data_IF_862387719295
#
_entry.id   IF_862387719295
#
_cell.length_a   1.000
_cell.length_b   1.000
_cell.length_c   1.000
_cell.angle_alpha   90.00
_cell.angle_beta   90.00
_cell.angle_gamma   90.00
#
_symmetry.space_group_name_H-M   'P 1'
#
loop_
_entity.id
_entity.type
_entity.pdbx_description
1 polymer ?
#
# COMPACT_ATOMS: atom_id res chain seq x y z
N UNK A 1 -7.50 8.79 -10.01
CA UNK A 1 -6.43 8.59 -9.80
C UNK A 1 -5.55 9.57 -10.52
N UNK A 2 -6.01 8.86 -12.29
CA UNK A 2 -5.52 9.39 -12.93
C UNK A 2 -5.82 10.76 -13.51
N UNK A 3 -7.02 11.05 -12.98
CA UNK A 3 -7.27 12.99 -13.15
C UNK A 3 -6.47 13.49 -12.08
N UNK A 4 -6.05 13.01 -10.84
CA UNK A 4 -5.16 13.52 -10.30
C UNK A 4 -4.28 13.93 -10.43
N UNK A 5 -3.47 12.91 -10.76
CA UNK A 5 -1.93 13.10 -11.53
C UNK A 5 -1.55 14.06 -12.36
N UNK A 6 -2.95 13.76 -13.46
CA UNK A 6 -2.74 14.85 -14.96
C UNK A 6 -2.69 16.18 -14.62
N UNK A 7 -4.09 16.34 -12.98
CA UNK A 7 -3.90 18.01 -12.73
C UNK A 7 -3.16 18.20 -11.86
N UNK A 8 -2.37 17.21 -11.27
CA UNK A 8 -1.11 17.50 -10.29
C UNK A 8 0.46 17.73 -11.52
N UNK A 9 0.25 17.03 -12.66
CA UNK A 9 1.35 17.47 -13.23
C UNK A 9 0.95 18.95 -14.14
N UNK A 10 0.03 18.89 -14.48
CA UNK A 10 0.04 20.44 -15.02
C UNK A 10 -0.27 21.68 -14.21
N UNK A 11 -0.41 21.48 -12.80
CA UNK A 11 -0.57 22.47 -11.96
C UNK A 11 1.12 22.48 -10.89
N UNK A 12 1.97 21.16 -11.14
CA UNK A 12 3.48 21.52 -10.49
C UNK A 12 4.20 21.43 -11.79
N UNK A 13 4.13 20.94 -12.58
CA UNK A 13 5.29 20.77 -13.70
C UNK A 13 5.78 21.92 -13.51
N UNK A 14 7.25 22.25 -13.73
CA UNK A 14 7.82 23.84 -14.01
C UNK A 14 8.02 25.12 -12.71
N UNK A 15 7.03 24.27 -11.66
CA UNK A 15 7.14 25.28 -9.98
C UNK A 15 7.52 24.56 -9.39
N UNK A 16 8.74 25.18 -8.92
CA UNK A 16 9.53 24.38 -7.16
C UNK A 16 8.73 24.21 -6.12
N UNK A 17 7.51 23.44 -6.35
CA UNK A 17 6.27 23.61 -4.88
C UNK A 17 6.35 22.15 -4.55
N UNK A 18 7.41 22.45 -3.46
CA UNK A 18 7.08 21.55 -2.49
C UNK A 18 6.42 20.98 -1.62
N UNK A 19 5.73 19.68 -2.05
CA UNK A 19 4.47 19.20 -1.22
C UNK A 19 4.49 18.91 0.06
N UNK A 20 4.25 19.72 0.65
CA UNK A 20 5.01 19.14 2.40
C UNK A 20 3.14 18.70 2.79
N UNK A 21 1.97 19.10 2.41
CA UNK A 21 1.29 18.71 3.29
C UNK A 21 0.28 18.20 2.72
N UNK A 22 -0.98 18.16 3.06
CA UNK A 22 -2.14 16.53 2.48
C UNK A 22 -3.25 18.22 1.78
N UNK A 23 -3.51 19.26 2.48
CA UNK A 23 -4.12 20.83 2.27
C UNK A 23 -2.82 21.39 0.81
N UNK A 24 -1.95 20.84 0.65
CA UNK A 24 -1.56 21.41 -0.67
C UNK A 24 -1.68 20.42 -2.28
N UNK A 25 -2.02 19.05 -1.40
CA UNK A 25 -2.59 18.19 -2.56
C UNK A 25 -3.88 19.06 -2.84
N UNK A 26 -4.98 19.39 -1.86
CA UNK A 26 -5.99 19.87 -2.01
C UNK A 26 -6.62 20.62 -2.67
N UNK A 27 -5.13 22.17 -2.90
CA UNK A 27 -5.28 23.17 -3.37
C UNK A 27 -5.40 23.04 -5.10
N UNK A 28 -4.45 21.79 -5.40
CA UNK A 28 -4.45 21.57 -7.19
C UNK A 28 -5.59 21.29 -7.97
N UNK A 29 -6.77 20.51 -6.42
CA UNK A 29 -8.24 20.63 -7.10
C UNK A 29 -9.38 21.47 -7.05
N UNK A 30 -8.38 22.98 -6.98
CA UNK A 30 -9.50 24.05 -6.46
C UNK A 30 -9.98 24.62 -8.03
N UNK A 31 -9.48 24.26 -8.75
CA UNK A 31 -9.45 24.17 -10.21
C UNK A 31 -11.02 24.10 -10.29
N UNK A 32 -11.10 22.67 -9.95
CA UNK A 32 -12.16 21.57 -10.31
C UNK A 32 -13.22 21.63 -9.37
N UNK A 33 -13.48 21.80 -7.78
CA UNK A 33 -14.41 22.15 -6.89
C UNK A 33 -14.28 23.54 -6.39
N UNK A 34 -13.64 24.25 -6.88
CA UNK A 34 -13.69 25.81 -5.92
C UNK A 34 -13.27 25.94 -4.75
N UNK A 35 -13.97 26.89 -3.93
CA UNK A 35 -13.72 26.46 -2.50
C UNK A 35 -14.15 25.03 -1.71
N UNK A 36 -14.46 24.16 -1.93
CA UNK A 36 -15.41 23.09 -1.50
C UNK A 36 -14.03 21.74 -1.84
N UNK A 37 -13.05 22.37 -2.53
CA UNK A 37 -12.05 21.30 -3.16
C UNK A 37 -11.35 20.32 -1.51
N UNK A 38 -10.91 21.54 -0.64
CA UNK A 38 -9.95 20.66 0.58
C UNK A 38 -11.28 19.84 1.43
N UNK A 39 -12.67 20.28 1.22
CA UNK A 39 -13.79 19.13 2.25
C UNK A 39 -13.45 17.70 1.32
N UNK A 40 -14.09 17.99 -0.16
CA UNK A 40 -14.19 16.96 -0.81
C UNK A 40 -13.27 15.62 -0.27
N UNK A 41 -11.74 16.40 -1.13
CA UNK A 41 -10.25 16.01 -0.91
C UNK A 41 -10.29 15.19 0.18
N UNK A 42 -10.96 15.32 1.67
CA UNK A 42 -10.46 14.86 3.06
C UNK A 42 -10.93 14.13 2.89
N UNK A 43 -12.43 14.48 2.72
CA UNK A 43 -13.53 12.85 3.22
C UNK A 43 -13.15 11.90 1.76
N UNK A 44 -12.58 12.38 0.75
CA UNK A 44 -12.36 11.09 -0.26
C UNK A 44 -10.97 10.39 0.52
N UNK A 45 -10.38 10.86 0.51
CA UNK A 45 -8.92 10.29 0.89
C UNK A 45 -9.01 9.82 2.59
N UNK A 46 -9.81 9.91 2.91
CA UNK A 46 -10.50 9.64 4.70
C UNK A 46 -11.02 8.28 4.19
N UNK A 47 -12.07 7.96 3.92
CA UNK A 47 -13.17 7.07 3.31
C UNK A 47 -12.10 6.22 2.78
N UNK A 48 -11.37 6.29 1.51
CA UNK A 48 -10.33 5.31 0.88
C UNK A 48 -9.19 4.85 1.68
N UNK A 49 -8.78 5.74 2.48
CA UNK A 49 -7.74 5.04 3.54
C UNK A 49 -8.53 4.24 4.78
N UNK A 50 -9.41 4.56 5.01
CA UNK A 50 -10.57 3.90 6.08
C UNK A 50 -10.47 2.40 5.26
N UNK A 51 -11.14 2.47 4.10
CA UNK A 51 -11.90 1.27 3.77
C UNK A 51 -10.31 0.17 3.31
N UNK A 52 -9.31 0.78 2.99
CA UNK A 52 -7.95 0.66 2.31
C UNK A 52 -7.32 -0.60 3.98
N UNK A 53 -7.81 0.68 4.57
CA UNK A 53 -6.94 0.03 6.27
C UNK A 53 -8.04 -1.07 6.91
N UNK A 54 -9.05 -1.33 6.84
CA UNK A 54 -9.86 -2.15 7.40
C UNK A 54 -9.95 -3.82 6.48
N UNK A 55 -9.60 -3.57 4.88
CA UNK A 55 -9.26 -4.76 4.57
C UNK A 55 -8.33 -5.69 4.64
N UNK A 56 -7.10 -4.45 4.46
CA UNK A 56 -5.61 -4.98 4.83
C UNK A 56 -5.33 -5.38 6.16
N UNK A 57 -6.15 -5.04 7.33
CA UNK A 57 -6.26 -5.26 8.62
C UNK A 57 -6.59 -7.15 9.05
N UNK A 58 -7.96 -7.50 8.18
CA UNK A 58 -8.61 -8.26 7.88
C UNK A 58 -8.12 -9.39 7.21
N UNK A 59 -7.01 -9.16 6.49
CA UNK A 59 -6.13 -10.07 5.50
C UNK A 59 -5.38 -10.49 6.17
N UNK A 60 -4.25 -9.20 6.93
CA UNK A 60 -3.72 -9.42 7.86
C UNK A 60 -3.73 -10.75 9.10
N UNK A 61 -4.75 -10.12 9.75
CA UNK A 61 -5.56 -10.99 10.87
C UNK A 61 -5.52 -12.53 9.97
N UNK A 62 -6.23 -12.63 9.03
CA UNK A 62 -6.24 -13.84 8.71
C UNK A 62 -5.14 -15.18 8.62
N UNK A 63 -4.22 -13.99 7.64
CA UNK A 63 -3.10 -14.85 7.47
C UNK A 63 -2.17 -15.31 8.69
N UNK A 64 -2.52 -14.22 9.43
CA UNK A 64 -1.65 -14.70 11.71
C UNK A 64 -2.20 -15.68 11.73
N UNK A 65 -3.70 -16.03 12.37
CA UNK A 65 -4.74 -17.09 12.26
C UNK A 65 -4.33 -18.35 11.73
N UNK A 66 -4.02 -18.62 10.31
CA UNK A 66 -4.06 -19.54 9.61
C UNK A 66 -2.70 -20.02 9.55
N UNK A 67 -1.04 -18.66 10.39
CA UNK A 67 0.05 -19.35 10.05
C UNK A 67 -0.01 -20.08 11.95
N UNK A 68 -0.67 -19.49 12.67
CA UNK A 68 -0.44 -19.88 13.82
C UNK A 68 -1.54 -21.46 14.03
N UNK A 69 -2.28 -21.30 13.17
CA UNK A 69 -2.92 -23.16 12.97
C UNK A 69 -4.51 -22.58 13.46
N UNK A 70 -4.84 -22.05 13.73
CA UNK A 70 -5.78 -21.49 15.01
C UNK A 70 -7.16 -20.91 13.92
N UNK A 71 -6.64 -20.61 12.88
CA UNK A 71 -7.79 -19.76 11.65
C UNK A 71 -8.61 -21.21 10.94
N UNK A 72 -9.28 -22.11 11.16
CA UNK A 72 -9.37 -22.53 9.71
C UNK A 72 -11.20 -21.86 8.84
N UNK A 73 -11.47 -20.91 9.36
CA UNK A 73 -12.56 -20.08 8.94
C UNK A 73 -12.65 -18.62 8.94
N UNK A 74 -13.28 -18.43 8.05
CA UNK A 74 -13.24 -16.82 8.47
C UNK A 74 -14.03 -15.94 9.31
N UNK A 75 -15.16 -16.69 9.46
CA UNK A 75 -15.45 -16.34 11.00
C UNK A 75 -15.10 -16.63 12.47
N UNK A 76 -14.02 -16.85 12.20
CA UNK A 76 -13.38 -17.42 13.46
C UNK A 76 -12.98 -16.35 14.50
N UNK A 77 -13.88 -16.76 15.40
CA UNK A 77 -13.44 -15.49 16.52
C UNK A 77 -11.69 -15.36 16.60
N UNK A 78 -10.82 -16.03 16.20
CA UNK A 78 -9.64 -15.86 16.33
C UNK A 78 -8.98 -15.13 15.37
N UNK A 79 -9.91 -15.29 13.92
CA UNK A 79 -9.07 -14.19 12.98
C UNK A 79 -9.73 -12.80 13.82
N UNK A 80 -10.65 -12.49 14.30
CA UNK A 80 -10.55 -11.07 14.45
C UNK A 80 -10.57 -10.67 15.43
N UNK A 81 -9.74 -11.81 16.23
CA UNK A 81 -9.12 -10.77 17.53
C UNK A 81 -7.48 -10.84 16.95
N UNK A 82 -6.81 -11.20 15.94
CA UNK A 82 -5.82 -11.01 15.34
C UNK A 82 -6.08 -9.88 14.05
N UNK A 83 -7.15 -9.51 13.77
CA UNK A 83 -7.57 -8.21 12.89
C UNK A 83 -7.49 -7.29 13.90
N UNK A 84 -7.78 -7.04 15.43
CA UNK A 84 -7.83 -6.23 15.91
C UNK A 84 -6.46 -5.70 16.67
N UNK A 85 -5.80 -7.09 16.80
CA UNK A 85 -4.05 -7.04 17.12
C UNK A 85 -3.45 -6.23 16.04
N UNK A 86 -3.71 -6.01 14.77
CA UNK A 86 -2.98 -5.59 13.45
C UNK A 86 -3.64 -4.60 13.18
N UNK A 87 -4.75 -4.15 13.82
CA UNK A 87 -5.59 -2.39 13.63
C UNK A 87 -5.11 -1.86 14.85
N UNK A 88 -4.37 -2.23 16.17
CA UNK A 88 -3.87 -1.68 17.43
C UNK A 88 -2.47 -1.07 16.97
N UNK A 89 -1.65 -2.40 16.35
CA UNK A 89 0.10 -2.40 16.32
C UNK A 89 0.03 -0.95 15.09
N UNK A 90 -1.07 -0.78 13.96
CA UNK A 90 -1.04 -0.17 13.05
C UNK A 90 -1.17 1.31 14.05
N UNK A 91 -2.34 1.43 13.95
CA UNK A 91 -2.39 2.50 14.85
C UNK A 91 -1.69 3.13 16.12
N UNK A 92 -0.62 1.94 16.95
CA UNK A 92 0.42 2.61 17.50
C UNK A 92 1.99 3.15 16.66
N UNK A 93 2.03 2.14 15.18
CA UNK A 93 2.48 2.73 14.62
C UNK A 93 2.99 4.19 14.10
N UNK A 94 1.58 4.18 14.07
CA UNK A 94 1.32 5.05 13.12
C UNK A 94 1.50 7.00 14.48
N UNK A 95 1.47 6.74 15.67
CA UNK A 95 1.50 7.71 16.98
C UNK A 95 3.21 7.56 16.90
N UNK A 96 3.70 6.78 16.88
CA UNK A 96 4.66 6.78 17.18
C UNK A 96 5.87 7.45 16.12
N UNK A 97 6.02 7.26 14.44
CA UNK A 97 6.24 7.48 13.57
C UNK A 97 5.58 9.13 13.37
N UNK A 98 4.39 9.20 13.68
CA UNK A 98 3.88 10.95 14.13
C UNK A 98 4.70 11.62 14.61
N UNK A 99 4.96 11.03 16.18
CA UNK A 99 5.40 12.04 17.10
C UNK A 99 7.18 11.87 17.34
N UNK A 100 7.83 10.69 16.64
CA UNK A 100 9.20 10.83 17.39
C UNK A 100 10.14 10.37 16.54
N UNK A 101 9.65 10.13 14.85
CA UNK A 101 10.36 9.93 13.67
C UNK A 101 11.22 10.95 13.22
N UNK A 102 12.17 10.93 11.91
CA UNK A 102 12.59 11.97 11.25
C UNK A 102 11.46 12.98 10.18
N UNK A 103 10.44 12.05 10.48
CA UNK A 103 9.58 12.63 9.18
C UNK A 103 8.08 13.66 10.25
N UNK A 104 8.38 14.17 11.07
CA UNK A 104 7.62 14.73 12.04
C UNK A 104 7.19 16.30 11.21
N UNK A 105 8.35 16.74 10.41
CA UNK A 105 7.75 18.08 9.79
C UNK A 105 7.20 17.55 8.28
N UNK A 106 6.78 16.57 8.00
CA UNK A 106 5.81 16.36 6.37
C UNK A 106 4.99 15.00 6.82
N UNK A 107 3.31 15.79 6.08
CA UNK A 107 3.01 14.55 6.52
C UNK A 107 2.69 13.54 5.48
N UNK A 108 2.94 13.78 4.32
CA UNK A 108 3.64 12.95 3.24
C UNK A 108 4.72 12.03 3.11
N UNK A 109 5.45 12.35 3.64
CA UNK A 109 6.78 10.82 3.96
C UNK A 109 6.03 9.78 4.51
N UNK A 110 5.15 9.82 5.74
CA UNK A 110 5.12 7.95 6.28
C UNK A 110 3.84 7.84 5.35
N UNK A 111 3.25 8.39 4.17
CA UNK A 111 2.67 7.62 3.14
C UNK A 111 3.40 6.83 2.57
N UNK A 112 4.39 7.69 1.83
CA UNK A 112 5.52 7.60 0.90
C UNK A 112 6.29 6.41 1.29
N UNK A 113 6.76 6.25 2.70
CA UNK A 113 7.48 5.22 3.03
C UNK A 113 6.47 4.25 3.51
N UNK A 114 5.42 3.70 3.88
CA UNK A 114 3.91 3.20 3.66
C UNK A 114 4.56 2.53 2.24
N UNK A 115 3.81 3.15 0.79
CA UNK A 115 4.04 2.48 -0.22
C UNK A 115 4.93 2.14 -0.87
N UNK A 116 6.42 2.68 -0.86
CA UNK A 116 7.41 2.12 -0.76
C UNK A 116 7.86 0.41 0.20
N UNK A 117 7.33 0.47 1.02
CA UNK A 117 7.34 -0.60 2.36
C UNK A 117 6.53 -1.79 1.18
N UNK A 118 5.46 -1.50 1.17
CA UNK A 118 4.47 -2.52 -0.38
C UNK A 118 4.70 -3.00 -1.36
N UNK A 119 5.29 -2.11 -2.23
CA UNK A 119 6.63 -2.31 -3.13
C UNK A 119 7.54 -3.33 -2.81
N UNK A 120 8.32 -3.32 -2.26
CA UNK A 120 9.25 -3.75 -1.46
C UNK A 120 9.11 -5.43 -1.18
N UNK A 121 7.82 -5.55 -0.29
CA UNK A 121 6.98 -7.02 -0.27
C UNK A 121 6.56 -7.56 -1.16
N UNK A 122 6.03 -7.16 -2.18
CA UNK A 122 5.77 -7.44 -3.65
C UNK A 122 5.92 -8.60 -3.73
N UNK A 123 7.71 -8.67 -3.98
CA UNK A 123 8.15 -10.08 -4.82
C UNK A 123 8.00 -11.35 -4.16
N UNK A 124 8.26 -10.93 -2.61
CA UNK A 124 7.81 -11.99 -1.92
C UNK A 124 6.74 -12.77 -1.92
N UNK A 125 5.40 -11.97 -2.03
CA UNK A 125 4.34 -12.07 -2.65
C UNK A 125 4.01 -13.41 -3.99
N UNK A 126 4.65 -12.26 -4.81
CA UNK A 126 4.73 -12.70 -6.12
C UNK A 126 5.64 -14.04 -6.59
N UNK A 127 6.94 -13.97 -5.75
CA UNK A 127 7.44 -15.78 -5.32
C UNK A 127 6.63 -16.75 -4.46
N UNK A 128 6.19 -16.37 -3.97
CA UNK A 128 4.90 -17.41 -3.46
C UNK A 128 3.84 -17.74 -4.33
N UNK A 129 3.12 -16.91 -5.18
CA UNK A 129 2.26 -17.48 -5.77
C UNK A 129 3.00 -18.51 -7.35
N UNK A 130 4.16 -18.27 -7.92
CA UNK A 130 5.02 -18.39 -8.38
C UNK A 130 4.90 -20.26 -7.71
N UNK A 131 5.47 -20.29 -6.80
CA UNK A 131 5.96 -21.47 -5.66
C UNK A 131 4.61 -22.46 -5.83
N UNK A 132 3.47 -22.00 -5.65
CA UNK A 132 2.22 -22.17 -5.95
C UNK A 132 1.69 -22.86 -6.96
N UNK A 133 2.12 -21.75 -7.74
CA UNK A 133 1.23 -22.60 -9.14
C UNK A 133 2.44 -23.66 -9.75
N UNK A 134 3.64 -23.73 -9.60
CA UNK A 134 4.44 -24.85 -9.85
C UNK A 134 3.91 -26.31 -8.78
N UNK A 135 3.88 -26.00 -7.86
CA UNK A 135 2.93 -27.06 -6.89
C UNK A 135 1.74 -27.39 -7.29
N UNK A 136 0.76 -26.63 -8.00
CA UNK A 136 -0.40 -26.92 -7.75
C UNK A 136 -0.41 -27.68 -9.26
N UNK A 137 0.36 -27.38 -10.74
CA UNK A 137 0.62 -27.66 -12.08
C UNK A 137 1.11 -29.10 -12.21
N UNK A 138 2.15 -29.22 -10.81
CA UNK A 138 2.76 -30.82 -10.56
C UNK A 138 1.60 -31.71 -9.79
N UNK A 139 0.85 -31.20 -9.11
CA UNK A 139 -0.23 -31.90 -8.24
C UNK A 139 -0.99 -32.68 -9.43
N UNK A 140 -2.00 -31.75 -10.01
CA UNK A 140 -2.75 -31.80 -10.67
C UNK A 140 -3.31 -31.42 -12.34
N UNK A 141 -2.02 -30.61 -12.93
CA UNK A 141 -1.65 -30.39 -14.34
C UNK A 141 -2.90 -29.62 -14.56
N UNK A 142 -3.90 -28.37 -13.57
CA UNK A 142 -4.94 -27.40 -14.06
C UNK A 142 -4.11 -26.77 -14.41
N UNK A 143 -3.27 -26.10 -13.92
CA UNK A 143 -2.42 -24.50 -14.38
C UNK A 143 -1.80 -24.56 -15.47
N UNK A 144 -2.67 -23.80 -16.56
CA UNK A 144 -2.23 -23.32 -18.28
C UNK A 144 -0.57 -22.79 -17.83
N UNK A 145 0.33 -23.00 -18.15
CA UNK A 145 1.48 -22.46 -19.01
C UNK A 145 0.97 -20.94 -19.08
N UNK A 146 0.24 -20.43 -19.67
CA UNK A 146 -0.10 -18.96 -20.02
C UNK A 146 -0.15 -18.25 -18.61
N UNK A 147 -0.77 -18.92 -17.90
CA UNK A 147 -1.03 -18.42 -16.42
C UNK A 147 -0.13 -18.23 -15.27
N UNK A 148 1.19 -19.30 -15.54
CA UNK A 148 2.07 -19.23 -15.02
C UNK A 148 3.68 -18.42 -15.70
N UNK A 149 3.21 -17.93 -16.95
CA UNK A 149 4.05 -17.46 -17.82
C UNK A 149 3.92 -15.80 -17.04
N UNK A 150 2.35 -15.54 -17.02
CA UNK A 150 2.21 -14.34 -16.52
C UNK A 150 2.83 -13.82 -15.23
N UNK A 151 2.58 -15.03 -14.26
CA UNK A 151 2.92 -14.73 -13.32
C UNK A 151 4.03 -14.42 -12.69
N UNK A 152 4.93 -14.77 -13.82
CA UNK A 152 6.28 -15.01 -14.03
C UNK A 152 6.69 -13.58 -14.25
N UNK A 153 6.13 -13.16 -15.26
CA UNK A 153 5.96 -12.25 -15.85
C UNK A 153 5.87 -10.94 -14.77
N UNK A 154 5.08 -11.00 -14.16
CA UNK A 154 4.66 -10.30 -12.82
C UNK A 154 5.38 -10.18 -11.73
N UNK A 155 6.41 -11.25 -11.37
CA UNK A 155 7.06 -11.24 -10.58
C UNK A 155 8.38 -10.38 -11.16
N UNK A 156 9.01 -10.89 -12.10
CA UNK A 156 10.10 -9.57 -13.00
C UNK A 156 9.63 -7.96 -12.72
N UNK A 157 8.30 -7.91 -12.89
CA UNK A 157 8.12 -6.87 -13.52
C UNK A 157 8.14 -5.97 -11.25
N UNK A 158 7.61 -7.06 -10.65
CA UNK A 158 7.65 -6.11 -8.87
C UNK A 158 8.77 -6.21 -8.59
N UNK A 159 9.82 -7.17 -8.76
CA UNK A 159 11.23 -7.41 -8.58
C UNK A 159 12.06 -6.05 -9.22
N UNK A 160 11.94 -5.87 -10.40
CA UNK A 160 11.93 -4.45 -11.32
C UNK A 160 11.77 -2.96 -10.55
N UNK A 161 10.65 -3.18 -9.59
CA UNK A 161 9.90 -1.95 -9.33
C UNK A 161 10.66 -1.92 -7.57
N UNK A 162 10.88 -2.97 -7.03
CA UNK A 162 11.50 -3.11 -5.63
C UNK A 162 12.97 -2.81 -5.81
N UNK A 163 13.87 -2.76 -6.78
CA UNK A 163 14.99 -2.61 -7.05
C UNK A 163 14.92 -1.04 -7.01
N UNK A 164 14.24 -0.32 -7.73
CA UNK A 164 14.30 0.85 -8.11
C UNK A 164 13.88 1.77 -6.69
N UNK A 165 12.79 0.94 -6.21
CA UNK A 165 12.41 1.68 -4.81
C UNK A 165 13.12 2.06 -3.70
N UNK A 166 14.13 1.01 -4.06
CA UNK A 166 14.87 1.00 -2.88
C UNK A 166 16.26 1.77 -3.58
N UNK A 167 16.91 1.85 -4.44
CA UNK A 167 17.04 3.09 -4.45
C UNK A 167 17.17 4.22 -4.40
N UNK A 168 16.14 4.37 -4.72
CA UNK A 168 14.86 5.73 -4.45
C UNK A 168 15.29 6.12 -2.40
N UNK A 169 14.57 5.11 -2.06
CA UNK A 169 14.70 5.85 -0.85
C UNK A 169 16.37 5.52 -0.05
N UNK A 170 17.24 5.11 -0.95
CA UNK A 170 18.44 5.02 -0.42
C UNK A 170 19.15 6.16 -0.35
N UNK A 171 18.77 6.96 -1.24
CA UNK A 171 19.19 8.32 -1.83
C UNK A 171 18.26 9.17 -1.18
N UNK A 172 17.14 9.02 -0.65
CA UNK A 172 16.14 10.14 -0.01
C UNK A 172 17.04 10.01 1.44
N UNK A 173 16.86 8.65 2.35
CA UNK A 173 17.92 8.90 3.49
C UNK A 173 19.51 9.46 3.72
N UNK A 174 20.20 9.57 2.74
CA UNK A 174 21.44 9.85 2.58
C UNK A 174 21.80 11.07 2.23
#
# INVERSE_FOLDING_TARGET
TLIIMLTSAENLFGKDIQLISLNDLSKQLENLFGQWSSIVFTIGIFAGALSSFLINAMIGGRILADGCGIGENINSPWSKHFTCIVLVSGLFGSILFSKAGPFSESSIDPIIIAQASTILGAPMLAAALLFLGFKAKKKNNETSYFLLSLVFLGFLVTLALAWRTSLGLIEKLS
#
